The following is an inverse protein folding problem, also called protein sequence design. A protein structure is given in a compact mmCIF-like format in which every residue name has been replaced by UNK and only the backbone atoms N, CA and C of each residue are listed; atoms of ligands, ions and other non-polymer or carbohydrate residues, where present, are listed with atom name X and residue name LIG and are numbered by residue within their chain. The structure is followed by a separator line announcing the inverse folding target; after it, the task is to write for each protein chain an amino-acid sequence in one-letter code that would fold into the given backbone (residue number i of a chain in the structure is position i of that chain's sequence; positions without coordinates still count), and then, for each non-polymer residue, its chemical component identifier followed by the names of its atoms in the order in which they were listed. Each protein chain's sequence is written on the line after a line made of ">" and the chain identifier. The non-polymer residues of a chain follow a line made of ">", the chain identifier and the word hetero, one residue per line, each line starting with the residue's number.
data_IF_627270145535
#
_entry.id   IF_627270145535
#
_cell.length_a   1.000
_cell.length_b   1.000
_cell.length_c   1.000
_cell.angle_alpha   90.00
_cell.angle_beta   90.00
_cell.angle_gamma   90.00
#
_symmetry.space_group_name_H-M   'P 1'
#
loop_
_entity.id
_entity.type
_entity.pdbx_description
1 polymer ?
#
# COMPACT_ATOMS: atom_id res chain seq x y z
N UNK A 1 37.44 13.30 -12.27
CA UNK A 1 36.61 12.98 -12.96
C UNK A 1 35.86 11.87 -12.65
N UNK A 2 36.01 10.48 -12.33
CA UNK A 2 35.03 9.50 -11.78
C UNK A 2 34.76 9.40 -10.38
N UNK A 3 35.42 10.47 -9.81
CA UNK A 3 34.93 10.44 -8.39
C UNK A 3 33.23 11.58 -8.45
N UNK A 4 33.25 12.22 -9.62
CA UNK A 4 31.66 13.42 -9.28
C UNK A 4 30.68 11.81 -10.04
N UNK A 5 30.74 11.63 -11.02
CA UNK A 5 29.85 10.23 -11.13
C UNK A 5 29.57 8.97 -9.92
N UNK A 6 31.08 8.99 -9.01
CA UNK A 6 30.04 8.22 -8.05
C UNK A 6 29.58 8.82 -6.75
N UNK A 7 29.92 10.21 -6.83
CA UNK A 7 28.86 11.26 -5.42
C UNK A 7 27.52 10.69 -6.61
N UNK A 8 27.39 11.14 -7.62
CA UNK A 8 26.00 11.36 -8.48
C UNK A 8 25.06 9.75 -8.19
N UNK A 9 25.63 9.18 -8.15
CA UNK A 9 24.76 7.90 -8.47
C UNK A 9 24.59 7.23 -6.75
N UNK A 10 25.52 7.95 -5.70
CA UNK A 10 25.24 7.30 -4.35
C UNK A 10 23.87 8.48 -4.28
N UNK A 11 24.02 9.92 -4.48
CA UNK A 11 23.03 10.38 -4.15
C UNK A 11 21.70 10.27 -4.40
N UNK A 12 21.31 9.44 -5.89
CA UNK A 12 20.17 9.08 -6.57
C UNK A 12 19.49 7.38 -6.10
N UNK A 13 20.43 6.78 -5.51
CA UNK A 13 20.56 5.86 -4.36
C UNK A 13 19.98 6.11 -3.06
N UNK A 14 20.31 6.71 -2.54
CA UNK A 14 20.12 7.62 -1.23
C UNK A 14 18.68 8.24 -0.86
N UNK A 15 18.64 9.02 -2.24
CA UNK A 15 16.83 9.47 -2.23
C UNK A 15 15.53 8.19 -2.83
N UNK A 16 16.55 7.28 -3.63
CA UNK A 16 15.36 6.27 -3.82
C UNK A 16 14.54 5.60 -2.44
N UNK A 17 15.73 5.93 -1.40
CA UNK A 17 15.25 5.02 -0.12
C UNK A 17 13.90 5.45 0.71
N UNK A 18 14.09 6.91 0.73
CA UNK A 18 13.26 7.06 1.42
C UNK A 18 11.76 7.74 1.43
N UNK A 19 10.79 6.92 0.44
CA UNK A 19 9.70 7.51 0.00
C UNK A 19 8.89 6.18 0.19
N UNK A 20 8.33 5.46 1.33
CA UNK A 20 7.60 4.34 1.19
C UNK A 20 6.56 4.13 2.82
N UNK A 21 6.08 5.21 2.88
CA UNK A 21 5.24 5.33 4.09
C UNK A 21 4.13 5.58 4.06
N UNK A 22 2.74 5.23 5.10
CA UNK A 22 1.87 5.34 4.84
C UNK A 22 1.55 6.01 5.74
N UNK A 23 0.62 7.04 5.71
CA UNK A 23 0.34 8.08 6.91
C UNK A 23 -1.15 8.13 7.05
N UNK A 24 -1.95 8.65 8.40
CA UNK A 24 -2.93 9.16 8.88
C UNK A 24 -3.35 10.29 8.41
N UNK A 25 -4.68 10.65 8.30
CA UNK A 25 -4.96 12.08 7.77
C UNK A 25 -4.63 13.14 8.16
N UNK A 26 -3.79 13.33 9.56
CA UNK A 26 -3.05 14.15 10.34
C UNK A 26 -1.35 14.12 9.65
N UNK A 27 -1.36 12.95 9.08
CA UNK A 27 0.17 12.74 8.49
C UNK A 27 1.41 12.42 9.16
N UNK A 28 0.47 11.45 10.34
CA UNK A 28 1.39 10.85 10.64
C UNK A 28 1.61 9.60 10.58
N UNK A 29 2.70 8.79 10.29
CA UNK A 29 3.52 7.85 9.73
C UNK A 29 2.49 6.90 10.79
N UNK A 30 2.24 5.64 10.11
CA UNK A 30 1.14 4.63 10.51
C UNK A 30 1.49 3.51 9.87
N UNK A 31 2.65 3.56 9.22
CA UNK A 31 2.60 2.23 8.24
C UNK A 31 4.31 2.26 7.22
N UNK A 32 4.47 1.27 6.49
CA UNK A 32 5.71 1.13 5.51
C UNK A 32 5.67 0.18 4.74
N UNK A 33 5.58 0.42 3.46
CA UNK A 33 5.63 -1.08 2.72
C UNK A 33 6.88 -0.92 1.77
N UNK A 34 7.72 -1.86 2.04
CA UNK A 34 9.20 -1.79 0.94
C UNK A 34 9.11 -2.89 0.74
N UNK A 35 9.21 -3.19 -0.92
CA UNK A 35 9.96 -4.43 -1.48
C UNK A 35 8.55 -6.12 -0.93
N UNK A 36 7.86 -5.25 -0.97
CA UNK A 36 6.15 -6.59 -0.58
C UNK A 36 6.28 -6.63 1.25
N UNK A 37 7.35 -6.01 1.78
CA UNK A 37 7.08 -6.25 3.50
C UNK A 37 6.69 -4.66 3.79
N UNK A 38 5.35 -5.49 4.66
CA UNK A 38 4.40 -4.25 5.01
C UNK A 38 4.91 -4.37 6.66
N UNK A 39 4.95 -3.12 7.08
CA UNK A 39 5.31 -2.76 8.78
C UNK A 39 4.67 -1.93 9.04
N UNK A 40 4.42 -1.58 10.20
CA UNK A 40 3.64 -0.91 11.42
C UNK A 40 4.14 0.83 11.46
N UNK A 41 3.90 1.35 12.37
CA UNK A 41 4.29 2.81 12.49
C UNK A 41 5.78 2.26 13.31
N UNK A 42 6.11 1.67 14.01
CA UNK A 42 7.26 1.53 14.90
C UNK A 42 8.19 0.61 14.12
N UNK A 43 8.07 0.19 12.74
CA UNK A 43 8.60 -0.81 11.92
C UNK A 43 8.98 -2.21 12.17
N UNK A 44 7.87 -1.70 12.75
CA UNK A 44 7.69 -4.04 13.09
C UNK A 44 7.10 -4.54 11.71
N UNK A 45 7.15 -5.57 11.41
CA UNK A 45 7.19 -6.03 10.40
C UNK A 45 5.03 -7.21 10.54
N UNK A 46 4.63 -6.57 9.81
CA UNK A 46 3.03 -7.33 10.25
C UNK A 46 2.17 -8.03 9.12
N UNK A 47 2.77 -8.12 8.09
CA UNK A 47 2.23 -8.60 6.47
C UNK A 47 3.73 -8.64 5.38
N UNK A 48 3.17 -9.19 4.54
CA UNK A 48 3.66 -9.23 2.80
C UNK A 48 2.97 -9.15 2.27
N UNK A 49 3.04 -8.32 0.59
CA UNK A 49 2.43 -8.19 -0.34
C UNK A 49 3.74 -8.50 -1.47
N UNK A 50 3.44 -9.92 -1.78
CA UNK A 50 4.05 -10.45 -3.03
C UNK A 50 3.15 -11.21 -3.90
N UNK A 51 3.71 -11.09 -5.44
CA UNK A 51 3.09 -11.77 -6.79
C UNK A 51 1.33 -11.84 -6.46
N UNK A 52 0.90 -10.73 -5.98
CA UNK A 52 -0.06 -10.51 -5.54
C UNK A 52 -1.20 -11.35 -4.43
N UNK A 53 -0.24 -12.15 -3.52
CA UNK A 53 -0.46 -12.42 -2.16
C UNK A 53 -0.24 -11.94 -1.20
N UNK A 54 -1.42 -11.44 -0.46
CA UNK A 54 -1.30 -10.70 1.03
C UNK A 54 -1.44 -11.91 2.07
N UNK A 55 -0.40 -11.79 2.94
CA UNK A 55 0.43 -12.54 3.68
C UNK A 55 0.39 -11.66 5.08
N UNK A 56 0.33 -11.97 6.12
CA UNK A 56 0.41 -11.95 7.64
C UNK A 56 1.71 -12.02 7.84
N UNK A 57 2.25 -11.26 9.27
CA UNK A 57 3.81 -11.61 9.85
C UNK A 57 4.56 -13.03 9.73
N UNK A 58 2.89 -14.36 10.06
CA UNK A 58 3.75 -15.10 10.02
C UNK A 58 4.28 -15.94 8.56
N UNK A 59 3.90 -15.22 7.46
CA UNK A 59 4.01 -15.30 6.34
C UNK A 59 2.26 -16.39 5.73
N UNK A 60 1.38 -16.42 6.90
CA UNK A 60 0.09 -17.26 6.38
C UNK A 60 -0.32 -16.28 5.35
N UNK A 61 -1.35 -16.83 4.19
CA UNK A 61 -2.32 -16.57 3.32
C UNK A 61 -3.64 -15.63 4.21
N UNK A 62 -3.16 -14.27 3.51
CA UNK A 62 -4.78 -13.76 4.18
C UNK A 62 -5.83 -13.50 2.89
N UNK A 63 -5.20 -13.21 1.67
CA UNK A 63 -6.31 -12.99 0.73
C UNK A 63 -4.81 -12.57 -0.49
N UNK A 64 -5.64 -12.40 -1.70
CA UNK A 64 -4.59 -11.30 -2.75
C UNK A 64 -5.70 -10.73 -3.81
N UNK A 65 -4.79 -10.24 -4.32
CA UNK A 65 -5.08 -9.39 -5.60
C UNK A 65 -5.00 -9.61 -6.98
N UNK A 66 -5.59 -9.75 -8.21
CA UNK A 66 -5.48 -10.06 -9.34
C UNK A 66 -6.48 -9.04 -10.04
N UNK A 67 -5.84 -8.34 -11.29
CA UNK A 67 -6.26 -7.33 -12.08
C UNK A 67 -7.49 -6.85 -11.73
N UNK A 68 -7.03 -6.19 -10.23
CA UNK A 68 -7.63 -5.16 -9.49
C UNK A 68 -8.96 -5.74 -8.61
N UNK A 69 -9.28 -7.19 -8.82
CA UNK A 69 -9.84 -7.91 -7.78
C UNK A 69 -9.12 -8.38 -6.55
N UNK A 70 -10.42 -8.00 -5.45
CA UNK A 70 -9.31 -8.24 -3.84
C UNK A 70 -10.00 -9.26 -3.36
N UNK A 71 -9.10 -10.86 -3.53
CA UNK A 71 -9.95 -11.72 -2.52
C UNK A 71 -9.67 -12.44 -1.31
N UNK A 72 -10.30 -13.12 -0.61
CA UNK A 72 -10.04 -13.62 0.59
C UNK A 72 -8.95 -14.79 1.03
N UNK A 73 -8.46 -15.29 1.74
CA UNK A 73 -7.79 -16.56 1.53
C UNK A 73 -8.30 -17.90 1.17
N UNK A 74 -9.50 -17.71 0.82
CA UNK A 74 -10.39 -18.97 0.29
C UNK A 74 -10.94 -18.78 -0.99
N UNK A 75 -9.95 -17.67 -1.74
CA UNK A 75 -10.13 -16.80 -3.67
C UNK A 75 -11.73 -15.94 -3.32
N UNK A 76 -12.29 -15.63 -2.55
CA UNK A 76 -14.16 -15.57 -2.85
C UNK A 76 -14.09 -13.79 -2.87
N UNK A 77 -14.42 -13.17 -4.08
CA UNK A 77 -14.09 -11.39 -3.82
C UNK A 77 -14.49 -11.26 -2.78
N UNK A 78 -14.06 -9.87 -2.14
CA UNK A 78 -14.09 -8.94 -1.15
C UNK A 78 -13.97 -7.66 -1.62
N UNK A 79 -13.30 -7.76 -3.19
CA UNK A 79 -13.39 -5.91 -2.85
C UNK A 79 -13.00 -6.04 -4.40
N UNK A 80 -12.70 -4.78 -4.90
CA UNK A 80 -12.67 -4.35 -6.28
C UNK A 80 -11.51 -2.97 -6.17
N UNK A 81 -10.49 -3.10 -6.54
CA UNK A 81 -9.48 -1.56 -7.08
C UNK A 81 -9.29 -1.26 -8.71
N UNK A 82 -10.06 -0.28 -8.93
CA UNK A 82 -10.27 0.40 -10.48
C UNK A 82 -10.11 1.76 -10.67
N UNK A 83 -8.95 2.30 -11.56
CA UNK A 83 -9.21 3.62 -11.56
C UNK A 83 -9.47 4.63 -10.64
N UNK A 84 -8.46 4.57 -9.35
CA UNK A 84 -8.28 5.34 -8.10
C UNK A 84 -9.97 4.87 -7.35
N UNK A 85 -10.99 4.01 -7.44
CA UNK A 85 -12.09 3.75 -6.73
C UNK A 85 -12.02 2.04 -5.99
N UNK A 86 -11.74 2.30 -4.80
CA UNK A 86 -12.26 1.32 -4.38
C UNK A 86 -13.65 0.90 -3.88
N UNK A 87 -13.89 -0.83 -4.26
CA UNK A 87 -15.32 -0.96 -4.10
C UNK A 87 -15.11 -1.91 -3.20
N UNK A 88 -16.53 -2.45 -2.46
CA UNK A 88 -16.66 -3.68 -1.77
C UNK A 88 -17.31 -4.79 -2.51
N UNK A 89 -17.59 -5.99 -2.44
CA UNK A 89 -17.58 -7.00 -3.32
C UNK A 89 -18.75 -7.17 -4.18
N UNK A 90 -19.79 -6.10 -3.85
CA UNK A 90 -21.21 -6.19 -4.71
C UNK A 90 -21.00 -4.63 -5.53
N UNK A 91 -19.58 -4.28 -5.56
CA UNK A 91 -18.95 -3.20 -6.24
C UNK A 91 -20.12 -2.00 -5.77
N UNK A 92 -20.20 -2.00 -4.80
CA UNK A 92 -20.28 -0.60 -4.18
C UNK A 92 -18.87 0.39 -3.82
N UNK A 93 -18.84 1.50 -3.76
CA UNK A 93 -17.65 2.50 -3.60
C UNK A 93 -17.62 2.63 -1.59
N UNK A 94 -16.72 1.95 -1.65
CA UNK A 94 -15.91 2.57 0.26
C UNK A 94 -15.00 3.71 -0.03
N UNK A 95 -14.52 3.85 -0.98
CA UNK A 95 -13.59 5.10 -0.92
C UNK A 95 -12.63 5.31 -2.27
N UNK A 96 -11.50 6.05 -2.09
CA UNK A 96 -10.94 6.60 -3.62
C UNK A 96 -9.56 6.43 -3.03
N UNK A 97 -8.37 6.21 -3.94
CA UNK A 97 -7.12 5.85 -3.75
C UNK A 97 -6.39 6.80 -4.65
N UNK A 98 -6.38 7.72 -5.22
CA UNK A 98 -5.18 8.58 -6.25
C UNK A 98 -4.31 9.73 -5.05
N UNK A 99 -3.32 9.41 -6.45
CA UNK A 99 -2.27 10.69 -5.75
C UNK A 99 -1.86 11.06 -4.67
N UNK A 100 -1.75 9.99 -4.10
CA UNK A 100 -0.87 9.63 -2.59
C UNK A 100 -1.86 9.80 -1.71
N UNK A 101 -3.17 9.99 -1.89
CA UNK A 101 -4.00 10.25 -0.78
C UNK A 101 -5.33 8.90 -0.68
N UNK A 102 -5.61 8.73 0.20
CA UNK A 102 -6.76 7.45 0.59
C UNK A 102 -7.84 8.51 1.02
N UNK A 103 -9.29 7.97 0.87
CA UNK A 103 -10.47 8.68 1.02
C UNK A 103 -11.33 7.94 1.04
N UNK A 104 -12.58 8.31 2.20
CA UNK A 104 -13.38 7.46 1.99
C UNK A 104 -14.65 7.40 0.66
N UNK A 105 -15.87 6.96 1.20
CA UNK A 105 -17.07 6.97 0.05
C UNK A 105 -17.03 8.36 -0.28
N UNK A 106 -17.60 9.43 0.34
CA UNK A 106 -17.92 10.74 0.66
C UNK A 106 -16.39 11.69 0.08
N UNK A 107 -15.66 11.13 -0.68
CA UNK A 107 -14.07 11.82 -0.08
C UNK A 107 -13.48 12.62 0.83
N UNK A 108 -13.83 11.87 2.32
CA UNK A 108 -13.10 12.68 2.84
C UNK A 108 -11.77 11.80 2.80
N UNK A 109 -10.63 12.56 3.52
CA UNK A 109 -8.94 12.14 3.60
C UNK A 109 -9.16 11.25 4.49
N UNK A 110 -8.99 9.77 4.16
CA UNK A 110 -8.31 8.74 5.74
C UNK A 110 -7.08 8.80 6.14
N UNK A 111 -6.30 8.98 4.64
CA UNK A 111 -4.74 8.82 5.11
C UNK A 111 -4.31 9.90 3.71
N UNK A 112 -2.69 9.18 3.63
CA UNK A 112 -1.92 9.68 2.30
C UNK A 112 -0.51 8.63 2.32
N UNK A 113 -0.34 8.48 1.09
CA UNK A 113 0.93 7.44 1.04
C UNK A 113 1.88 8.13 0.22
N UNK A 114 3.11 7.67 -0.03
CA UNK A 114 4.32 8.36 -0.62
C UNK A 114 4.80 7.29 -0.95
N UNK A 115 5.53 6.59 -2.22
CA UNK A 115 6.20 5.89 -2.47
C UNK A 115 6.04 4.71 -2.92
N UNK A 116 4.45 4.46 -1.99
CA UNK A 116 3.60 3.23 -2.27
C UNK A 116 2.67 2.68 -3.81
N UNK A 117 2.89 1.78 -4.18
CA UNK A 117 2.18 1.62 -4.87
C UNK A 117 0.69 2.05 -4.79
N UNK A 118 -0.64 2.57 -5.58
CA UNK A 118 -1.94 2.94 -5.24
C UNK A 118 -2.53 1.41 -5.01
N UNK A 119 -2.59 0.03 -5.44
CA UNK A 119 -3.14 -0.75 -4.81
C UNK A 119 -2.74 -1.43 -3.73
N UNK A 120 -1.45 -1.15 -3.57
CA UNK A 120 -1.20 -1.61 -1.93
C UNK A 120 -1.59 -0.59 -0.75
N UNK A 121 -1.34 0.65 -1.26
CA UNK A 121 -2.01 1.15 -0.40
C UNK A 121 -3.62 0.88 -0.08
N UNK A 122 -4.24 0.57 -1.26
CA UNK A 122 -5.70 0.24 -0.58
C UNK A 122 -5.89 -0.78 0.06
N UNK A 123 -5.12 -1.78 -0.17
CA UNK A 123 -4.97 -3.12 0.60
C UNK A 123 -4.33 -2.94 1.87
N UNK A 124 -3.79 -1.79 1.96
CA UNK A 124 -3.35 -1.10 3.39
C UNK A 124 -4.59 -0.73 4.15
N UNK A 125 -5.08 0.36 3.27
CA UNK A 125 -6.39 1.15 4.20
C UNK A 125 -7.72 0.37 4.11
N UNK A 126 -7.94 -0.20 2.90
CA UNK A 126 -9.26 -0.61 2.99
C UNK A 126 -9.27 -2.19 3.29
N UNK A 127 -8.36 -3.12 3.42
CA UNK A 127 -8.99 -4.70 3.22
C UNK A 127 -7.94 -5.08 4.28
N UNK A 128 -6.82 -4.86 4.32
CA UNK A 128 -6.09 -6.22 5.13
C UNK A 128 -5.38 -5.45 6.64
N UNK A 129 -5.24 -4.32 6.42
CA UNK A 129 -4.39 -3.80 7.86
C UNK A 129 -4.64 -2.75 8.41
N UNK A 130 -5.84 -2.29 8.10
CA UNK A 130 -6.25 -1.11 8.92
C UNK A 130 -6.91 -1.43 10.48
#
# INVERSE_FOLDING_TARGET
>A
MNIKLLIASLLLTFECAQAQSLMNASRSSIGYIENGRVMNGSQNTIGYIENGRVMNGSRNTMGYIENGRVMNGSRNTIGYIENGRVMNGSRNTIGYIENGRAMNGSRNTIGYYDGVKDSQAALFFYFFFD
#
